data_IF_001534234056
#
_entry.id   IF_001534234056
#
_cell.length_a   1.000
_cell.length_b   1.000
_cell.length_c   1.000
_cell.angle_alpha   90.00
_cell.angle_beta   90.00
_cell.angle_gamma   90.00
#
_symmetry.space_group_name_H-M   'P 1'
#
loop_
_entity.id
_entity.type
_entity.pdbx_description
1 polymer ?
#
# COMPACT_ATOMS: atom_id res chain seq x y z
N UNK A 1 19.94 -7.75 -32.89
CA UNK A 1 18.79 -8.53 -31.75
C UNK A 1 18.19 -7.24 -31.00
N UNK A 2 17.17 -7.04 -30.98
CA UNK A 2 16.24 -6.32 -30.42
C UNK A 2 16.36 -6.02 -28.78
N UNK A 3 16.65 -5.35 -28.25
CA UNK A 3 16.28 -4.85 -26.93
C UNK A 3 14.78 -4.75 -26.71
N UNK A 4 13.99 -5.10 -25.36
CA UNK A 4 13.08 -5.28 -25.11
C UNK A 4 12.94 -4.07 -24.38
N UNK A 5 11.77 -2.77 -24.70
CA UNK A 5 11.92 -1.35 -23.91
C UNK A 5 11.73 -1.86 -22.32
N UNK A 6 12.48 -1.44 -21.70
CA UNK A 6 12.88 -1.25 -20.03
C UNK A 6 12.26 -0.20 -19.76
N UNK A 7 11.68 0.00 -18.97
CA UNK A 7 10.76 0.79 -18.19
C UNK A 7 11.15 0.86 -17.01
N UNK A 8 11.41 2.39 -16.48
CA UNK A 8 11.83 3.11 -15.59
C UNK A 8 10.81 3.54 -14.76
N UNK A 9 10.39 3.08 -13.37
CA UNK A 9 9.31 3.69 -12.79
C UNK A 9 9.64 5.12 -12.09
N UNK A 10 8.68 6.33 -12.17
CA UNK A 10 9.04 7.86 -11.33
C UNK A 10 9.08 7.65 -9.90
N UNK A 11 7.92 6.41 -9.34
CA UNK A 11 7.71 6.65 -7.65
C UNK A 11 9.14 5.50 -7.14
N UNK A 12 9.45 4.93 -7.92
CA UNK A 12 11.52 4.22 -7.64
C UNK A 12 11.82 3.93 -8.94
N UNK A 13 12.97 4.94 -9.10
CA UNK A 13 13.96 4.95 -10.30
C UNK A 13 14.79 4.04 -10.25
N UNK A 14 14.93 3.21 -8.79
CA UNK A 14 15.59 1.90 -9.19
C UNK A 14 15.26 0.36 -9.50
N UNK A 15 13.97 1.00 -9.46
CA UNK A 15 12.88 -0.16 -10.30
C UNK A 15 13.11 -0.08 -11.46
N UNK A 16 13.14 -1.30 -12.45
CA UNK A 16 13.51 -1.20 -14.08
C UNK A 16 12.09 -2.76 -14.59
N UNK A 17 11.30 -2.32 -15.01
CA UNK A 17 10.05 -3.49 -15.55
C UNK A 17 10.80 -3.74 -17.07
N UNK A 18 10.98 -4.79 -17.04
CA UNK A 18 11.12 -5.31 -18.66
C UNK A 18 10.34 -6.91 -18.73
N UNK A 19 10.37 -7.73 -20.04
CA UNK A 19 9.75 -8.47 -20.78
C UNK A 19 11.01 -9.44 -20.95
N UNK A 20 12.11 -9.73 -20.31
CA UNK A 20 13.21 -10.71 -20.99
C UNK A 20 12.94 -11.46 -19.57
N UNK A 21 12.36 -11.63 -19.53
CA UNK A 21 12.24 -13.37 -17.73
C UNK A 21 13.05 -13.37 -16.61
N UNK A 22 13.66 -11.87 -16.36
CA UNK A 22 14.35 -11.85 -15.16
C UNK A 22 14.19 -12.10 -13.89
N UNK A 23 13.84 -11.36 -12.46
CA UNK A 23 13.25 -11.67 -11.51
C UNK A 23 11.98 -11.70 -11.82
N UNK A 24 10.86 -12.36 -11.25
CA UNK A 24 9.68 -13.15 -11.17
C UNK A 24 8.76 -12.79 -10.15
N UNK A 25 8.03 -11.92 -10.33
CA UNK A 25 6.50 -12.23 -9.35
C UNK A 25 5.02 -12.44 -9.64
N UNK A 26 4.12 -13.13 -9.37
CA UNK A 26 2.91 -13.48 -9.83
C UNK A 26 1.86 -11.74 -9.34
N UNK A 27 2.94 -10.96 -8.23
CA UNK A 27 2.11 -9.48 -7.45
C UNK A 27 2.46 -8.70 -8.32
N UNK A 28 3.80 -9.00 -9.57
CA UNK A 28 4.62 -7.98 -9.87
C UNK A 28 3.57 -6.92 -10.80
N UNK A 29 2.79 -6.93 -11.07
CA UNK A 29 1.06 -6.58 -11.39
C UNK A 29 1.03 -4.84 -10.77
N UNK A 30 1.51 -5.39 -9.41
CA UNK A 30 1.06 -4.11 -8.35
C UNK A 30 2.01 -2.88 -8.60
N UNK A 31 3.11 -2.98 -9.53
CA UNK A 31 4.20 -2.07 -9.79
C UNK A 31 3.77 -1.26 -10.83
N UNK A 32 2.49 -1.58 -11.35
CA UNK A 32 1.41 -0.39 -12.17
C UNK A 32 0.47 0.40 -11.64
N UNK A 33 0.12 -0.27 -10.64
CA UNK A 33 -0.62 0.42 -9.56
C UNK A 33 -0.11 1.39 -8.93
N UNK A 34 1.03 0.81 -8.25
CA UNK A 34 2.12 2.16 -7.74
C UNK A 34 2.20 2.91 -8.43
N UNK A 35 2.53 2.72 -9.68
CA UNK A 35 3.17 3.37 -10.46
C UNK A 35 2.27 4.54 -10.72
N UNK A 36 0.79 4.25 -11.28
CA UNK A 36 -0.13 4.96 -11.22
C UNK A 36 -1.26 5.76 -10.12
N UNK A 37 -0.71 5.16 -9.02
CA UNK A 37 -0.69 5.75 -7.69
C UNK A 37 -0.21 7.03 -7.94
N UNK A 38 1.00 7.36 -7.66
CA UNK A 38 2.28 8.00 -8.04
C UNK A 38 1.60 9.01 -9.08
N UNK A 39 1.69 9.05 -9.92
CA UNK A 39 0.76 9.88 -11.39
C UNK A 39 -0.32 10.73 -11.14
N UNK A 40 -1.51 10.08 -9.86
CA UNK A 40 -2.54 10.35 -9.60
C UNK A 40 -2.17 11.53 -8.26
N UNK A 41 -0.85 11.45 -7.78
CA UNK A 41 -0.31 12.20 -6.54
C UNK A 41 -1.46 11.25 -5.07
N UNK A 42 -1.60 10.18 -5.42
CA UNK A 42 -2.59 9.49 -4.49
C UNK A 42 -2.20 9.70 -2.78
N UNK A 43 -0.58 9.91 -2.78
CA UNK A 43 -0.22 9.81 -1.26
C UNK A 43 -0.68 11.67 -1.00
N UNK A 44 -0.87 12.33 -1.25
CA UNK A 44 -1.24 13.93 -1.17
C UNK A 44 -2.83 13.46 -1.07
N UNK A 45 -3.10 12.94 -1.85
CA UNK A 45 -4.85 12.40 -1.52
C UNK A 45 -5.10 12.34 -0.53
N UNK A 46 -4.39 10.67 0.28
CA UNK A 46 -4.38 10.45 1.49
C UNK A 46 -3.86 11.46 2.68
N UNK A 47 -2.85 12.00 2.72
CA UNK A 47 -2.66 12.99 3.63
C UNK A 47 -3.34 13.92 4.01
N UNK A 48 -4.47 14.68 2.47
CA UNK A 48 -5.40 15.59 2.97
C UNK A 48 -7.04 15.33 3.16
N UNK A 49 -7.28 13.93 3.05
CA UNK A 49 -8.54 13.20 3.35
C UNK A 49 -8.77 12.87 4.36
N UNK A 50 -7.50 11.57 4.60
CA UNK A 50 -7.67 10.75 5.70
C UNK A 50 -7.51 11.43 7.14
N UNK A 51 -8.16 12.14 7.55
CA UNK A 51 -7.88 12.32 9.48
C UNK A 51 -8.92 11.76 9.91
N UNK A 52 -7.87 10.63 10.82
CA UNK A 52 -8.29 9.66 11.56
C UNK A 52 -7.56 10.32 12.94
N UNK A 53 -8.57 9.93 14.23
CA UNK A 53 -7.83 10.22 15.33
C UNK A 53 -7.07 8.98 15.72
N UNK A 54 -5.85 9.62 15.54
CA UNK A 54 -4.83 9.02 16.01
C UNK A 54 -4.12 9.07 17.36
N UNK A 55 -4.50 8.46 18.23
CA UNK A 55 -4.02 8.43 19.95
C UNK A 55 -2.69 7.36 19.97
N UNK A 56 -1.59 6.92 18.89
CA UNK A 56 -0.55 6.72 19.05
C UNK A 56 0.65 7.58 19.23
N UNK A 57 1.31 7.00 20.34
CA UNK A 57 2.34 7.92 20.53
C UNK A 57 3.39 7.39 19.71
N UNK A 58 3.67 6.06 19.51
CA UNK A 58 4.58 5.50 18.72
C UNK A 58 3.94 4.59 17.38
N UNK A 59 4.78 4.27 16.37
CA UNK A 59 4.08 3.60 14.83
C UNK A 59 4.56 3.24 14.54
N UNK A 60 4.93 2.16 13.89
CA UNK A 60 5.66 2.15 12.51
C UNK A 60 5.17 1.89 11.18
N UNK A 61 3.55 1.81 11.28
CA UNK A 61 2.66 2.13 10.04
C UNK A 61 1.97 3.40 9.89
N UNK A 62 1.83 4.50 9.19
CA UNK A 62 0.84 5.38 9.77
C UNK A 62 -0.13 5.07 8.55
N UNK A 63 -1.20 6.05 9.07
CA UNK A 63 -2.81 5.58 8.61
C UNK A 63 -2.77 5.50 7.21
N UNK A 64 -1.94 6.38 6.35
CA UNK A 64 -1.78 6.26 4.69
C UNK A 64 -1.50 5.36 4.34
N UNK A 65 -0.44 4.52 4.69
CA UNK A 65 0.64 3.48 4.42
C UNK A 65 -0.51 2.15 4.83
N UNK A 66 -1.47 2.45 5.83
CA UNK A 66 -2.19 1.04 6.44
C UNK A 66 -3.38 0.87 5.14
N UNK A 67 -3.93 2.38 4.81
CA UNK A 67 -4.90 2.75 3.80
C UNK A 67 -4.38 1.76 2.75
N UNK A 68 -3.30 2.30 2.35
CA UNK A 68 -2.93 2.22 0.93
C UNK A 68 -2.33 0.62 0.67
N UNK A 69 -1.69 -0.06 1.66
CA UNK A 69 -1.36 -1.52 2.12
C UNK A 69 -2.73 -2.21 1.82
N UNK A 70 -3.87 -2.05 2.39
CA UNK A 70 -4.96 -2.35 2.10
C UNK A 70 -6.15 -2.48 0.77
N UNK A 71 -5.95 -1.15 0.57
CA UNK A 71 -6.32 -1.01 -1.31
C UNK A 71 -5.48 -1.66 -1.84
N UNK A 72 -4.07 -1.56 -1.85
CA UNK A 72 -3.62 -2.70 -3.20
C UNK A 72 -3.89 -3.90 -2.62
N UNK A 73 -4.08 -4.86 -1.72
CA UNK A 73 -3.77 -6.39 -1.28
C UNK A 73 -5.46 -6.56 -1.97
N UNK A 74 -6.64 -5.02 -1.72
CA UNK A 74 -7.95 -5.95 -2.64
C UNK A 74 -7.66 -5.87 -4.27
N UNK A 75 -7.10 -4.82 -4.86
CA UNK A 75 -6.46 -4.82 -6.13
C UNK A 75 -6.11 -6.78 -6.67
N UNK A 76 -4.94 -6.47 -5.61
CA UNK A 76 -4.27 -7.88 -6.01
C UNK A 76 -5.27 -9.18 -5.36
N UNK A 77 -6.71 -9.23 -5.14
CA UNK A 77 -7.41 -10.67 -4.61
C UNK A 77 -6.83 -10.62 -3.31
N UNK A 78 -6.53 -10.12 -2.50
CA UNK A 78 -5.71 -10.50 -0.94
C UNK A 78 -7.22 -9.92 -0.16
N UNK A 79 -8.16 -10.62 -0.53
CA UNK A 79 -9.27 -9.79 0.24
C UNK A 79 -9.55 -10.11 2.20
N UNK A 80 -9.37 -11.08 2.21
CA UNK A 80 -9.09 -12.29 3.40
C UNK A 80 -8.15 -11.19 4.79
N UNK A 81 -8.43 -11.73 5.92
CA UNK A 81 -7.60 -10.65 6.54
C UNK A 81 -6.28 -11.23 7.11
N UNK A 82 -6.17 -12.37 6.86
CA UNK A 82 -5.27 -13.33 7.02
C UNK A 82 -4.02 -13.45 5.99
N UNK A 83 -4.46 -12.71 5.19
CA UNK A 83 -3.97 -12.74 4.09
C UNK A 83 -2.62 -11.71 3.97
N UNK A 84 -3.10 -10.28 5.32
CA UNK A 84 -1.97 -9.38 5.76
C UNK A 84 -1.19 -9.80 6.40
N UNK A 85 -0.76 -11.27 7.20
CA UNK A 85 0.01 -11.94 7.68
C UNK A 85 1.12 -12.61 7.02
N UNK A 86 0.70 -12.79 6.02
CA UNK A 86 1.20 -13.36 4.82
C UNK A 86 2.10 -12.67 3.84
N UNK A 87 1.53 -11.62 3.94
CA UNK A 87 2.44 -10.46 3.06
C UNK A 87 3.37 -9.71 3.72
N UNK A 88 3.66 -9.73 5.27
CA UNK A 88 4.38 -8.83 5.71
C UNK A 88 5.79 -8.83 5.54
N UNK A 89 5.68 -9.68 4.63
CA UNK A 89 7.59 -9.69 3.77
C UNK A 89 7.45 -9.75 2.66
N UNK A 90 6.23 -10.20 2.13
CA UNK A 90 6.50 -10.08 0.47
C UNK A 90 7.53 -8.99 -0.28
N UNK A 91 8.26 -9.40 -1.03
CA UNK A 91 9.04 -8.41 -1.29
C UNK A 91 8.10 -6.95 -2.11
N UNK A 92 7.41 -7.70 -2.89
CA UNK A 92 6.79 -6.62 -4.33
C UNK A 92 5.87 -5.58 -3.39
N UNK A 93 5.41 -6.04 -2.45
CA UNK A 93 4.32 -5.65 -1.49
C UNK A 93 5.07 -4.52 -0.40
N UNK A 94 6.10 -4.75 0.01
CA UNK A 94 6.68 -3.77 1.05
C UNK A 94 7.82 -2.72 -0.30
N UNK A 95 7.57 -2.97 -1.20
CA UNK A 95 8.59 -2.06 -2.18
C UNK A 95 7.93 -1.12 -2.68
N UNK A 96 6.37 -1.46 -3.31
CA UNK A 96 5.33 -0.85 -3.41
C UNK A 96 4.84 -0.07 -2.55
N UNK A 97 5.03 -0.34 -0.91
CA UNK A 97 4.65 0.48 -0.16
C UNK A 97 6.00 1.18 0.32
N UNK A 98 6.93 1.07 0.39
CA UNK A 98 7.96 1.58 0.33
C UNK A 98 8.37 1.61 1.80
N UNK A 99 7.94 0.24 3.06
CA UNK A 99 8.31 -0.19 4.01
C UNK A 99 9.42 -1.72 4.08
N UNK A 100 9.89 -1.94 5.38
CA UNK A 100 10.85 -2.50 5.46
C UNK A 100 9.73 -4.27 5.78
N UNK A 101 8.51 -3.67 6.43
CA UNK A 101 7.43 -4.89 6.50
C UNK A 101 6.18 -4.31 6.48
N UNK A 102 4.87 -5.30 5.63
CA UNK A 102 3.55 -4.57 6.02
C UNK A 102 3.09 -4.82 7.17
N UNK A 103 2.10 -4.31 7.46
CA UNK A 103 1.06 -3.88 8.77
C UNK A 103 0.13 -5.68 8.39
N UNK A 104 0.65 -6.32 10.03
CA UNK A 104 -0.09 -7.56 10.20
C UNK A 104 -1.57 -7.19 10.48
N UNK A 105 -2.59 -8.44 10.28
CA UNK A 105 -3.78 -8.32 10.09
C UNK A 105 -4.11 -8.38 11.79
N UNK A 106 -3.41 -8.07 13.05
CA UNK A 106 -3.87 -7.41 13.79
C UNK A 106 -3.68 -6.11 14.21
N UNK A 107 -2.76 -5.52 12.99
CA UNK A 107 -2.80 -4.05 12.87
C UNK A 107 -3.50 -3.00 12.00
N UNK A 108 -3.99 -4.24 11.28
CA UNK A 108 -5.14 -3.74 10.43
C UNK A 108 -6.31 -3.54 11.08
N UNK A 109 -6.37 -4.66 11.74
CA UNK A 109 -7.96 -4.37 12.41
C UNK A 109 -7.90 -3.20 13.63
N UNK A 110 -6.79 -3.00 14.07
CA UNK A 110 -6.87 -1.53 15.09
C UNK A 110 -7.17 -0.60 14.02
N UNK A 111 -6.60 -0.35 12.92
CA UNK A 111 -6.55 0.45 11.85
C UNK A 111 -7.96 0.76 11.21
N UNK A 112 -8.68 -0.18 11.37
CA UNK A 112 -9.68 0.01 11.08
C UNK A 112 -10.91 0.27 12.08
N UNK A 113 -10.58 0.05 13.20
CA UNK A 113 -11.60 0.40 14.50
C UNK A 113 -11.54 2.20 14.68
N UNK A 114 -10.29 2.98 14.19
CA UNK A 114 -10.39 4.28 14.05
C UNK A 114 -11.09 4.78 12.92
N UNK A 115 -12.08 4.38 12.21
CA UNK A 115 -13.45 4.78 11.50
C UNK A 115 -14.37 5.28 12.21
N UNK A 116 -14.42 3.63 13.16
CA UNK A 116 -15.81 3.75 13.74
C UNK A 116 -16.29 4.45 15.06
N UNK A 117 -14.51 4.95 15.76
CA UNK A 117 -14.36 6.23 16.19
C UNK A 117 -14.92 7.41 15.68
N UNK A 118 -15.26 7.56 14.66
CA UNK A 118 -15.70 8.72 14.12
C UNK A 118 -17.16 8.92 14.28
N UNK A 119 -17.75 7.93 14.68
CA UNK A 119 -19.14 8.23 14.64
C UNK A 119 -19.59 9.11 15.73
N UNK A 120 -19.31 9.39 16.29
CA UNK A 120 -19.72 10.03 17.86
C UNK A 120 -19.55 11.66 17.59
N UNK A 121 -18.87 12.75 16.98
CA UNK A 121 -18.73 13.84 16.60
C UNK A 121 -19.49 14.58 15.61
N UNK A 122 -19.71 14.01 14.82
CA UNK A 122 -19.85 14.89 12.94
C UNK A 122 -21.90 14.47 13.51
N UNK A 123 -22.65 14.29 14.33
CA UNK A 123 -24.11 14.35 14.30
C UNK A 123 -25.12 15.13 15.58
N UNK A 124 -24.07 15.84 16.10
CA UNK A 124 -24.47 16.59 17.06
C UNK A 124 -24.36 18.07 17.23
N UNK A 125 -23.64 18.92 15.79
CA UNK A 125 -23.22 20.29 15.86
C UNK A 125 -23.84 20.32 14.62
#
# INVERSE_FOLDING_TARGET
>A
MATLPQLTLDFNRKIKLSNDGGELSSDTGEFLFREFDEKINFSSTLARFLNLKDNRRYYVHSNENLLRQKIYQIIAGYTDDDNADQLTRDPVFTQIIGTNALASQPSLSRFFRRFDAIKFIDFVT
#
